data_IF_625494030337
#
_entry.id   IF_625494030337
#
_cell.length_a   1.000
_cell.length_b   1.000
_cell.length_c   1.000
_cell.angle_alpha   90.00
_cell.angle_beta   90.00
_cell.angle_gamma   90.00
#
_symmetry.space_group_name_H-M   'P 1'
#
loop_
_entity.id
_entity.type
_entity.pdbx_description
1 polymer ?
#
# COMPACT_ATOMS: atom_id res chain seq x y z
N UNK A 1 -17.85 -12.58 10.99
CA UNK A 1 -16.15 -12.87 10.58
C UNK A 1 -15.88 -11.52 8.99
N UNK A 2 -15.14 -10.79 9.57
CA UNK A 2 -14.60 -9.89 8.54
C UNK A 2 -13.97 -10.08 7.42
N UNK A 3 -14.67 -10.28 6.43
CA UNK A 3 -13.91 -10.71 4.70
C UNK A 3 -12.11 -9.77 4.85
N UNK A 4 -11.62 -10.63 4.81
CA UNK A 4 -10.17 -9.93 4.55
C UNK A 4 -9.68 -9.95 3.00
N UNK A 5 -10.27 -8.39 3.21
CA UNK A 5 -10.14 -7.68 1.78
C UNK A 5 -9.17 -7.51 0.70
N UNK A 6 -7.81 -7.49 1.89
CA UNK A 6 -6.63 -7.13 1.86
C UNK A 6 -5.91 -8.31 1.39
N UNK A 7 -5.25 -8.94 0.75
CA UNK A 7 -4.44 -10.12 0.64
C UNK A 7 -3.40 -10.25 -0.58
N UNK A 8 -2.64 -10.76 -0.42
CA UNK A 8 -1.30 -10.53 -1.33
C UNK A 8 -1.18 -11.90 -2.29
N UNK A 9 -1.16 -11.93 -3.24
CA UNK A 9 -1.57 -12.94 -4.10
C UNK A 9 -0.32 -14.17 -4.10
N UNK A 10 -1.28 -15.22 -3.60
CA UNK A 10 -0.66 -16.69 -2.74
C UNK A 10 -0.29 -17.68 -4.18
N UNK A 11 -0.85 -17.80 -5.18
CA UNK A 11 -1.02 -18.61 -6.38
C UNK A 11 -0.31 -17.89 -7.68
N UNK A 12 0.25 -18.67 -8.51
CA UNK A 12 1.08 -18.57 -9.31
C UNK A 12 0.23 -17.90 -10.69
N UNK A 13 -1.34 -18.53 -10.76
CA UNK A 13 -2.54 -18.19 -11.37
C UNK A 13 -2.70 -16.20 -11.08
N UNK A 14 -2.74 -16.16 -9.94
CA UNK A 14 -3.11 -15.00 -9.46
C UNK A 14 -1.98 -13.81 -9.73
N UNK A 15 -0.76 -14.22 -9.59
CA UNK A 15 0.24 -13.93 -10.09
C UNK A 15 0.37 -13.33 -11.48
N UNK A 16 0.04 -14.64 -12.00
CA UNK A 16 0.18 -14.02 -13.24
C UNK A 16 -0.77 -13.20 -13.87
N UNK A 17 -1.91 -13.26 -13.42
CA UNK A 17 -3.08 -12.49 -14.33
C UNK A 17 -2.81 -11.00 -13.67
N UNK A 18 -2.24 -10.74 -12.38
CA UNK A 18 -1.63 -8.94 -12.19
C UNK A 18 -0.63 -8.98 -13.13
N UNK A 19 0.10 -9.75 -13.74
CA UNK A 19 1.57 -9.52 -14.18
C UNK A 19 1.05 -8.98 -15.23
N UNK A 20 0.13 -9.67 -16.30
CA UNK A 20 -0.72 -10.00 -17.29
C UNK A 20 -1.57 -8.31 -17.75
N UNK A 21 -1.86 -8.08 -16.44
CA UNK A 21 -2.92 -6.98 -16.18
C UNK A 21 -1.41 -5.23 -16.29
N UNK A 22 -0.33 -5.65 -15.57
CA UNK A 22 0.33 -4.51 -15.73
C UNK A 22 1.26 -4.32 -17.28
N UNK A 23 1.33 -5.35 -17.90
CA UNK A 23 1.50 -5.14 -19.32
C UNK A 23 0.49 -4.68 -19.92
N UNK A 24 -1.06 -5.03 -19.72
CA UNK A 24 -1.80 -4.45 -20.59
C UNK A 24 -1.91 -2.62 -20.25
N UNK A 25 -2.04 -2.53 -19.43
CA UNK A 25 -2.35 -1.19 -18.63
C UNK A 25 -1.24 -0.29 -18.83
N UNK A 26 -0.04 -0.68 -18.85
CA UNK A 26 1.32 0.17 -19.02
C UNK A 26 2.61 -0.29 -19.08
N UNK A 27 2.39 -1.61 -19.92
CA UNK A 27 3.23 -2.31 -21.00
C UNK A 27 4.65 -2.41 -20.09
N UNK A 28 3.74 -2.84 -18.72
CA UNK A 28 5.39 -3.47 -17.65
C UNK A 28 5.26 -4.89 -17.65
N UNK A 29 6.24 -5.95 -17.93
CA UNK A 29 5.90 -7.27 -17.66
C UNK A 29 6.03 -7.54 -16.67
N UNK A 30 5.80 -8.70 -16.28
CA UNK A 30 5.95 -9.69 -14.81
C UNK A 30 5.82 -8.45 -13.94
N UNK A 31 5.37 -7.48 -13.59
CA UNK A 31 5.15 -6.65 -12.50
C UNK A 31 4.02 -7.21 -11.81
N UNK A 32 4.04 -7.63 -10.60
CA UNK A 32 3.09 -8.17 -9.40
C UNK A 32 2.57 -7.03 -8.44
N UNK A 33 2.55 -6.25 -8.03
CA UNK A 33 2.52 -4.77 -7.40
C UNK A 33 3.23 -3.80 -7.87
N UNK A 34 2.74 -2.67 -7.29
CA UNK A 34 3.00 -1.61 -7.19
C UNK A 34 3.43 -1.03 -5.91
N UNK A 35 4.59 -0.54 -5.05
CA UNK A 35 4.57 -0.01 -4.06
C UNK A 35 4.43 1.48 -4.01
N UNK A 36 4.00 2.15 -3.28
CA UNK A 36 4.26 3.73 -2.96
C UNK A 36 3.89 3.78 -1.35
N UNK A 37 4.03 5.49 -0.74
CA UNK A 37 3.65 5.78 0.41
C UNK A 37 2.62 7.24 0.47
N UNK A 38 1.86 7.24 1.36
CA UNK A 38 0.74 8.03 1.96
C UNK A 38 1.35 8.81 2.86
N UNK A 39 1.13 10.39 3.22
CA UNK A 39 0.62 10.04 4.39
C UNK A 39 -0.99 10.36 4.93
N UNK A 40 -1.49 9.75 5.85
CA UNK A 40 -2.71 10.08 6.62
C UNK A 40 -2.50 10.73 7.97
N UNK A 41 -3.59 11.93 8.36
CA UNK A 41 -3.36 12.13 9.11
C UNK A 41 -3.86 11.70 10.47
N UNK A 42 -2.85 11.71 11.66
CA UNK A 42 -3.50 10.82 12.49
C UNK A 42 -3.15 12.21 13.80
N UNK A 43 -3.55 11.72 15.22
CA UNK A 43 -3.56 12.67 16.09
C UNK A 43 -1.77 12.14 16.55
N UNK A 44 -1.53 12.38 16.97
CA UNK A 44 0.24 12.11 17.48
C UNK A 44 0.15 11.93 18.57
N UNK A 45 0.42 10.27 19.24
CA UNK A 45 0.05 9.89 20.42
C UNK A 45 1.58 10.90 21.63
N UNK A 46 0.22 10.62 22.44
CA UNK A 46 1.46 11.33 23.58
C UNK A 46 2.34 9.95 24.38
N UNK A 47 3.79 10.47 23.53
CA UNK A 47 4.63 9.71 23.96
C UNK A 47 5.96 10.19 23.67
N UNK A 48 6.70 10.08 24.07
CA UNK A 48 8.52 10.63 23.53
C UNK A 48 8.72 10.72 22.29
N UNK A 49 7.90 10.02 21.76
CA UNK A 49 8.23 9.94 19.78
C UNK A 49 7.14 10.52 19.16
N UNK A 50 6.23 11.45 20.07
CA UNK A 50 5.51 12.54 19.64
C UNK A 50 5.80 13.16 18.29
N UNK A 51 6.52 13.71 18.29
CA UNK A 51 8.02 14.37 17.27
C UNK A 51 8.20 13.70 15.88
N UNK A 52 8.55 12.23 16.01
CA UNK A 52 8.05 11.66 14.56
C UNK A 52 6.99 11.30 13.79
N UNK A 53 5.94 11.98 14.50
CA UNK A 53 4.32 12.17 13.71
C UNK A 53 4.47 13.60 12.81
N UNK A 54 5.55 14.46 13.66
CA UNK A 54 5.05 15.74 12.97
C UNK A 54 5.60 16.14 11.34
N UNK A 55 5.07 16.32 10.50
CA UNK A 55 5.72 16.42 8.76
C UNK A 55 5.97 17.82 9.51
N UNK A 56 7.03 18.46 8.44
CA UNK A 56 7.54 19.66 7.78
C UNK A 56 6.46 20.46 7.86
N UNK A 57 5.54 20.11 7.52
CA UNK A 57 3.65 21.01 7.16
C UNK A 57 3.02 21.16 8.29
N UNK A 58 3.88 20.85 9.57
CA UNK A 58 2.87 21.37 10.97
C UNK A 58 2.02 20.55 11.64
N UNK A 59 1.53 19.65 10.56
CA UNK A 59 0.63 18.51 11.04
C UNK A 59 1.13 17.06 11.55
N UNK A 60 0.35 16.53 12.58
CA UNK A 60 1.12 15.05 12.69
C UNK A 60 0.31 13.68 11.70
N UNK A 61 1.03 13.07 11.37
CA UNK A 61 0.80 12.67 10.26
C UNK A 61 1.47 11.15 10.57
N UNK A 62 0.63 9.79 10.01
CA UNK A 62 1.47 8.57 9.85
C UNK A 62 1.88 8.50 8.37
N UNK A 63 2.71 7.42 7.91
CA UNK A 63 3.51 7.05 6.89
C UNK A 63 2.34 5.36 6.39
N UNK A 64 1.56 5.34 5.53
CA UNK A 64 1.08 4.38 5.39
C UNK A 64 1.86 3.83 3.75
N UNK A 65 2.05 3.19 4.14
CA UNK A 65 2.41 1.84 2.59
C UNK A 65 1.90 0.99 2.06
N UNK A 66 1.61 1.03 0.71
CA UNK A 66 0.20 0.14 0.32
C UNK A 66 1.47 -0.31 -1.07
N UNK A 67 0.82 -1.49 -1.21
CA UNK A 67 1.34 -2.56 -2.27
C UNK A 67 -0.32 -2.76 -2.88
N UNK A 68 -0.25 -2.27 -4.57
CA UNK A 68 -1.67 -2.17 -5.02
C UNK A 68 -1.46 -3.29 -6.49
N UNK A 69 -2.58 -3.64 -7.07
CA UNK A 69 -2.53 -4.79 -8.18
C UNK A 69 -2.81 -3.48 -9.46
N UNK A 70 -2.68 -4.46 -10.56
CA UNK A 70 -3.05 -3.81 -11.58
C UNK A 70 -4.42 -3.09 -12.07
N UNK A 71 -5.47 -3.18 -11.24
CA UNK A 71 -6.93 -2.79 -11.08
C UNK A 71 -6.93 -2.17 -9.85
N UNK A 72 -5.69 -1.65 -8.92
CA UNK A 72 -5.95 0.02 -8.09
C UNK A 72 -6.26 -1.30 -6.70
N UNK A 73 -6.35 -2.41 -6.93
CA UNK A 73 -7.06 -2.94 -5.44
C UNK A 73 -5.70 -2.72 -4.59
N UNK A 74 -6.11 -2.96 -3.19
CA UNK A 74 -4.70 -3.06 -2.08
C UNK A 74 -4.15 -4.77 -2.24
N UNK A 75 -2.87 -4.80 -1.81
CA UNK A 75 -2.89 -6.22 -1.88
C UNK A 75 -1.94 -6.18 -0.35
N UNK A 76 -1.34 -5.30 -0.02
CA UNK A 76 -0.86 -4.81 1.37
C UNK A 76 -0.74 -4.10 1.77
N UNK A 77 -0.94 -3.46 3.38
CA UNK A 77 -0.81 -1.86 3.98
C UNK A 77 0.22 -2.50 4.83
N UNK A 78 1.09 -1.37 5.17
CA UNK A 78 2.27 -1.68 6.22
C UNK A 78 2.30 0.23 7.12
N UNK A 79 2.30 0.54 7.94
CA UNK A 79 2.02 1.73 8.85
C UNK A 79 3.33 1.72 9.92
#
# INVERSE_FOLDING_TARGET
>A
MMEQHIKFPESRHELKTIADGFQQRCGMPGVVGAVDGTHIASPAPISEHRSSFFKRKGFASLVLQVVCDSNLKFLDIYT
#
